data_IF_758869037759
#
_entry.id   IF_758869037759
#
_cell.length_a   1.000
_cell.length_b   1.000
_cell.length_c   1.000
_cell.angle_alpha   90.00
_cell.angle_beta   90.00
_cell.angle_gamma   90.00
#
_symmetry.space_group_name_H-M   'P 1'
#
loop_
_entity.id
_entity.type
_entity.pdbx_description
1 polymer ?
#
# COMPACT_ATOMS: atom_id res chain seq x y z
N UNK A 1 6.39 16.78 5.50
CA UNK A 1 7.44 15.50 4.39
C UNK A 1 8.03 14.77 5.03
N UNK A 2 7.40 13.28 4.54
CA UNK A 2 8.39 12.35 5.14
C UNK A 2 9.68 11.62 4.37
N UNK A 3 11.11 12.33 4.12
CA UNK A 3 12.15 11.51 3.23
C UNK A 3 11.35 12.53 1.66
N UNK A 4 11.54 11.94 0.79
CA UNK A 4 11.23 12.39 -0.46
C UNK A 4 9.85 12.42 -0.71
N UNK A 5 9.38 11.65 -0.15
CA UNK A 5 7.69 12.22 -0.40
C UNK A 5 6.77 12.92 0.89
N UNK A 6 5.66 13.43 0.33
CA UNK A 6 4.80 14.03 1.26
C UNK A 6 3.36 13.15 2.02
N UNK A 7 3.52 12.87 2.91
CA UNK A 7 2.13 12.14 4.02
C UNK A 7 1.12 13.36 4.34
N UNK A 8 0.27 12.90 3.95
CA UNK A 8 -0.98 13.50 4.94
C UNK A 8 -1.83 12.68 5.83
N UNK A 9 -1.96 12.90 6.82
CA UNK A 9 -2.54 12.47 7.86
C UNK A 9 -3.84 12.83 7.70
N UNK A 10 -4.91 11.97 7.88
CA UNK A 10 -6.38 12.43 7.90
C UNK A 10 -7.06 11.24 8.36
N UNK A 11 -6.20 10.38 9.24
CA UNK A 11 -6.61 9.24 10.22
C UNK A 11 -7.64 9.71 11.48
N UNK A 12 -7.79 10.83 11.80
CA UNK A 12 -8.95 10.91 12.72
C UNK A 12 -10.30 11.62 12.30
N UNK A 13 -10.55 12.00 11.20
CA UNK A 13 -12.37 12.40 10.60
C UNK A 13 -12.19 11.46 9.27
N UNK A 14 -12.77 10.25 9.75
CA UNK A 14 -13.21 9.77 8.24
C UNK A 14 -14.62 9.84 7.39
N UNK A 15 -14.78 10.99 8.03
CA UNK A 15 -16.62 11.27 7.30
C UNK A 15 -16.26 11.36 5.88
N UNK A 16 -17.89 11.12 5.38
CA UNK A 16 -17.93 11.34 3.66
C UNK A 16 -17.92 12.97 3.46
N UNK A 17 -18.11 13.60 4.33
CA UNK A 17 -17.72 15.30 4.05
C UNK A 17 -15.93 15.95 4.15
N UNK A 18 -15.31 15.13 4.71
CA UNK A 18 -13.98 15.31 4.79
C UNK A 18 -13.24 14.60 4.09
N UNK A 19 -13.53 13.63 3.58
CA UNK A 19 -13.21 12.49 3.08
C UNK A 19 -13.37 13.33 1.14
N UNK A 20 -14.66 13.92 0.85
CA UNK A 20 -14.48 14.47 -0.57
C UNK A 20 -13.77 15.70 0.09
N UNK A 21 -13.69 16.76 0.48
CA UNK A 21 -12.88 17.70 0.81
C UNK A 21 -11.39 17.76 0.57
N UNK A 22 -10.93 16.47 1.08
CA UNK A 22 -9.79 15.70 1.11
C UNK A 22 -9.53 15.73 -0.29
N UNK A 23 -10.34 15.11 -1.07
CA UNK A 23 -10.17 14.89 -2.31
C UNK A 23 -9.66 15.96 -3.49
N UNK A 24 -11.16 16.84 -2.85
CA UNK A 24 -10.58 18.10 -4.12
C UNK A 24 -9.48 19.21 -3.33
N UNK A 25 -9.15 19.20 -2.26
CA UNK A 25 -7.70 19.61 -2.02
C UNK A 25 -6.57 19.07 -2.41
N UNK A 26 -6.51 18.13 -2.93
CA UNK A 26 -5.30 16.90 -3.43
C UNK A 26 -5.05 17.00 -4.84
N UNK A 27 -6.59 17.23 -5.57
CA UNK A 27 -6.67 17.64 -6.83
C UNK A 27 -5.73 18.60 -7.40
N UNK A 28 -5.78 19.98 -6.41
CA UNK A 28 -5.07 20.84 -7.01
C UNK A 28 -3.61 21.45 -6.56
N UNK A 29 -2.99 19.99 -5.48
CA UNK A 29 -1.85 19.72 -4.71
C UNK A 29 -0.65 19.24 -5.84
N UNK A 30 0.35 20.42 -5.85
CA UNK A 30 1.53 20.04 -6.55
C UNK A 30 1.91 18.38 -6.43
N UNK A 31 1.85 17.53 -6.72
CA UNK A 31 2.75 16.54 -7.16
C UNK A 31 2.93 15.61 -7.60
N UNK A 32 4.12 14.53 -7.90
CA UNK A 32 4.51 13.57 -9.18
C UNK A 32 3.30 13.12 -9.53
N UNK A 33 3.00 12.39 -8.13
CA UNK A 33 2.22 11.35 -8.24
C UNK A 33 1.32 11.60 -6.97
N UNK A 34 -0.21 11.18 -7.24
CA UNK A 34 -1.40 11.10 -5.82
C UNK A 34 -1.79 9.72 -5.65
N UNK A 35 -1.34 9.63 -4.19
CA UNK A 35 -1.89 7.99 -3.71
C UNK A 35 -2.71 8.50 -2.75
N UNK A 36 -3.84 7.88 -2.55
CA UNK A 36 -4.77 7.46 -1.71
C UNK A 36 -5.19 6.36 -0.88
N UNK A 37 -5.55 6.63 0.30
CA UNK A 37 -4.59 4.94 0.99
C UNK A 37 -5.75 4.99 1.94
N UNK A 38 -6.89 4.36 2.09
CA UNK A 38 -7.77 4.16 2.66
C UNK A 38 -7.92 2.84 3.74
N UNK A 39 -8.63 2.86 4.92
CA UNK A 39 -9.20 2.00 5.88
C UNK A 39 -10.80 2.31 5.72
N UNK A 40 -11.56 1.52 6.23
CA UNK A 40 -13.01 1.13 6.24
C UNK A 40 -12.98 2.30 7.33
N UNK A 41 -14.72 3.36 6.88
CA UNK A 41 -14.75 4.60 7.84
C UNK A 41 -16.14 3.15 8.29
N UNK A 42 -16.34 3.61 9.72
CA UNK A 42 -17.16 2.84 10.96
C UNK A 42 -18.25 4.38 10.46
N UNK A 43 -19.59 2.90 11.23
CA UNK A 43 -20.43 3.60 11.79
C UNK A 43 -21.35 4.80 10.66
N UNK A 44 -21.60 3.67 9.57
CA UNK A 44 -22.53 4.51 8.13
C UNK A 44 -23.57 4.08 8.02
N UNK A 45 -24.44 2.52 9.04
CA UNK A 45 -25.54 1.73 9.46
C UNK A 45 -25.33 0.91 7.95
N UNK A 46 -27.00 1.26 7.23
CA UNK A 46 -27.85 0.61 5.88
C UNK A 46 -26.89 1.46 5.01
N UNK A 47 -26.41 2.51 4.81
CA UNK A 47 -25.87 2.94 3.60
C UNK A 47 -23.79 3.03 3.49
N UNK A 48 -23.58 2.33 4.24
CA UNK A 48 -22.10 1.87 4.25
C UNK A 48 -21.45 2.05 3.31
N UNK A 49 -22.28 0.94 2.36
CA UNK A 49 -21.47 0.32 1.33
C UNK A 49 -22.03 0.99 -0.18
N UNK A 50 -22.86 2.13 -0.43
CA UNK A 50 -22.95 2.97 -1.35
C UNK A 50 -22.19 4.15 -0.47
N UNK A 51 -22.26 4.42 0.18
CA UNK A 51 -20.36 5.82 0.75
C UNK A 51 -19.03 5.08 0.53
N UNK A 52 -18.84 4.12 0.56
CA UNK A 52 -17.72 3.53 0.09
C UNK A 52 -17.47 3.48 -1.22
N UNK A 53 -18.30 3.01 -2.02
CA UNK A 53 -18.83 2.82 -3.43
C UNK A 53 -18.52 4.15 -3.95
N UNK A 54 -19.33 5.38 -3.69
CA UNK A 54 -19.05 6.87 -3.69
C UNK A 54 -18.11 7.48 -3.39
N UNK A 55 -17.06 7.07 -2.17
CA UNK A 55 -15.69 7.02 -2.07
C UNK A 55 -14.76 6.73 -3.13
N UNK A 56 -15.12 5.45 -3.87
CA UNK A 56 -13.95 4.87 -4.96
C UNK A 56 -14.14 5.82 -6.21
N UNK A 57 -15.34 6.30 -6.38
CA UNK A 57 -15.70 7.15 -7.27
C UNK A 57 -15.14 8.39 -7.28
N UNK A 58 -15.50 9.11 -6.54
CA UNK A 58 -14.63 10.95 -6.31
C UNK A 58 -13.28 10.48 -6.04
N UNK A 59 -12.58 9.47 -5.60
CA UNK A 59 -11.25 9.32 -5.84
C UNK A 59 -10.58 9.32 -6.97
N UNK A 60 -11.50 8.72 -8.01
CA UNK A 60 -11.33 8.72 -9.42
C UNK A 60 -11.34 10.06 -9.68
N UNK A 61 -12.34 10.73 -9.94
CA UNK A 61 -12.54 12.00 -10.36
C UNK A 61 -11.75 13.08 -9.74
N UNK A 62 -11.16 12.86 -8.56
CA UNK A 62 -10.14 13.60 -7.99
C UNK A 62 -8.79 13.56 -8.67
N UNK A 63 -8.40 12.43 -9.41
CA UNK A 63 -7.45 12.27 -10.36
C UNK A 63 -6.48 11.89 -9.68
N UNK A 64 -6.60 11.36 -8.35
CA UNK A 64 -5.66 9.97 -8.15
C UNK A 64 -5.05 9.03 -8.97
N UNK A 65 -3.72 9.03 -8.82
CA UNK A 65 -3.08 8.06 -9.35
C UNK A 65 -3.12 6.45 -8.94
N UNK A 66 -2.99 6.35 -8.02
CA UNK A 66 -3.37 5.19 -7.31
C UNK A 66 -4.27 5.19 -6.04
N UNK A 67 -4.94 4.05 -5.91
CA UNK A 67 -6.08 3.70 -4.66
C UNK A 67 -5.42 2.52 -3.90
N UNK A 68 -5.24 2.70 -2.65
CA UNK A 68 -4.97 1.12 -2.24
C UNK A 68 -6.23 1.45 -0.53
N UNK A 69 -6.93 0.78 -0.86
CA UNK A 69 -7.87 -0.01 0.37
C UNK A 69 -8.11 -1.65 1.39
N UNK A 70 -7.94 -1.03 2.36
CA UNK A 70 -8.20 -2.05 3.12
C UNK A 70 -9.13 -1.98 4.02
N UNK A 71 -9.58 -3.54 5.03
CA UNK A 71 -10.66 -3.66 5.12
C UNK A 71 -11.92 -4.25 4.68
N UNK A 72 -13.32 -4.57 5.44
CA UNK A 72 -14.26 -5.36 4.73
C UNK A 72 -15.17 -4.84 3.98
N UNK A 73 -15.01 -3.26 3.64
CA UNK A 73 -15.68 -2.21 2.85
C UNK A 73 -14.61 -1.90 1.74
N UNK A 74 -13.29 -2.38 1.36
CA UNK A 74 -12.31 -2.32 0.38
C UNK A 74 -12.91 -2.60 -0.87
N UNK A 75 -13.53 -3.66 -1.21
CA UNK A 75 -14.04 -3.89 -2.63
C UNK A 75 -15.27 -3.11 -3.16
N UNK A 76 -16.52 -2.18 -2.02
CA UNK A 76 -17.21 -1.62 -2.43
C UNK A 76 -16.48 -0.06 -2.87
N UNK A 77 -15.01 0.05 -2.48
CA UNK A 77 -14.42 1.48 -2.87
C UNK A 77 -13.81 1.07 -4.16
N UNK A 78 -12.95 -0.40 -4.04
CA UNK A 78 -12.51 -0.51 -5.12
C UNK A 78 -13.47 -0.36 -6.41
N UNK A 79 -14.44 -1.40 -6.18
CA UNK A 79 -15.76 -1.18 -7.39
C UNK A 79 -16.33 0.19 -7.62
N UNK A 80 -16.20 1.17 -6.86
CA UNK A 80 -16.14 2.01 -7.18
C UNK A 80 -15.75 3.08 -8.08
N UNK A 81 -14.30 2.72 -7.64
CA UNK A 81 -12.91 3.73 -8.58
C UNK A 81 -12.54 2.97 -9.84
N UNK A 82 -12.83 1.31 -9.67
CA UNK A 82 -13.07 0.75 -11.20
C UNK A 82 -13.87 1.37 -12.34
N UNK A 83 -15.35 1.92 -11.59
CA UNK A 83 -16.02 2.15 -12.38
C UNK A 83 -16.23 3.68 -12.89
N UNK A 84 -15.42 4.38 -12.49
CA UNK A 84 -15.37 5.33 -12.62
C UNK A 84 -14.14 5.72 -13.41
N UNK A 85 -13.21 4.74 -14.08
CA UNK A 85 -12.21 4.75 -14.89
C UNK A 85 -10.80 4.67 -14.41
N UNK A 86 -10.71 5.12 -13.04
CA UNK A 86 -9.15 4.20 -12.89
C UNK A 86 -8.87 2.76 -13.06
N UNK A 87 -7.49 2.32 -13.23
CA UNK A 87 -6.71 1.79 -14.00
C UNK A 87 -6.96 -0.05 -13.29
N UNK A 88 -7.30 -0.87 -13.37
CA UNK A 88 -7.57 -1.78 -12.18
C UNK A 88 -5.85 -2.04 -11.36
N UNK A 89 -5.01 -2.13 -12.32
CA UNK A 89 -3.44 -1.86 -11.70
C UNK A 89 -3.24 -1.03 -11.15
N UNK A 90 -3.87 0.11 -10.75
CA UNK A 90 -3.97 1.43 -10.19
C UNK A 90 -4.84 1.12 -8.33
N UNK A 91 -5.83 -0.04 -8.64
CA UNK A 91 -6.85 -0.08 -7.16
C UNK A 91 -6.17 -1.24 -6.73
N UNK A 92 -5.76 -1.19 -5.56
CA UNK A 92 -5.44 -2.65 -4.79
C UNK A 92 -6.03 -2.49 -3.97
N UNK A 93 -6.29 -3.72 -3.40
CA UNK A 93 -7.06 -4.20 -1.86
C UNK A 93 -6.10 -5.26 -1.04
N UNK A 94 -6.14 -4.64 0.22
CA UNK A 94 -5.63 -5.83 1.29
C UNK A 94 -6.46 -6.10 2.33
N UNK A 95 -6.75 -7.15 3.09
CA UNK A 95 -7.44 -7.70 4.10
C UNK A 95 -7.16 -6.15 5.29
N UNK A 96 -5.53 -6.18 5.74
CA UNK A 96 -5.50 -4.76 6.56
C UNK A 96 -4.25 -4.17 6.19
N UNK A 97 -4.29 -3.24 7.36
CA UNK A 97 -3.51 -1.79 6.69
C UNK A 97 -1.78 -1.83 6.62
N UNK A 98 -1.61 -3.28 6.77
CA UNK A 98 0.00 -3.22 7.21
C UNK A 98 0.40 -4.10 6.02
N UNK A 99 -0.44 -4.75 5.24
CA UNK A 99 -0.11 -5.36 3.91
C UNK A 99 0.01 -4.15 2.84
N UNK A 100 -0.94 -2.51 2.95
CA UNK A 100 -0.36 -2.13 2.17
C UNK A 100 0.76 -1.57 2.25
N UNK A 101 1.76 -1.53 2.86
CA UNK A 101 2.97 -0.83 3.76
C UNK A 101 3.55 -1.11 2.79
N UNK A 102 4.46 -2.29 2.07
CA UNK A 102 5.16 -3.02 1.64
C UNK A 102 4.83 -2.42 0.10
N UNK A 103 3.61 -2.44 -0.48
CA UNK A 103 3.40 -2.03 -1.76
C UNK A 103 3.78 -0.08 -2.01
N UNK A 104 3.39 0.36 -1.00
CA UNK A 104 3.95 1.91 -0.77
C UNK A 104 5.29 1.95 -0.70
N UNK A 105 6.13 1.17 -0.23
CA UNK A 105 7.66 1.23 0.43
C UNK A 105 7.90 1.09 -1.14
N UNK A 106 7.70 -0.15 -1.95
CA UNK A 106 7.96 -0.71 -3.36
C UNK A 106 7.63 0.65 -4.34
N UNK A 107 6.86 1.30 -4.24
CA UNK A 107 6.74 2.05 -5.51
C UNK A 107 6.36 3.95 -5.50
N UNK A 108 6.47 3.85 -4.11
CA UNK A 108 6.64 5.74 -3.98
C UNK A 108 7.85 6.23 -4.57
N UNK A 109 7.71 7.17 -5.14
CA UNK A 109 8.52 7.94 -6.05
C UNK A 109 8.90 9.13 -5.55
N UNK A 110 10.37 9.76 -5.35
CA UNK A 110 10.54 11.65 -4.56
C UNK A 110 9.23 12.36 -5.49
N UNK A 111 8.62 12.78 -5.06
CA UNK A 111 7.69 14.32 -5.08
C UNK A 111 6.55 13.72 -4.89
N UNK A 112 6.34 12.36 -4.66
CA UNK A 112 4.83 11.59 -4.62
C UNK A 112 3.82 12.33 -3.35
N UNK A 113 3.13 12.63 -3.39
CA UNK A 113 1.42 12.41 -2.09
C UNK A 113 0.69 11.63 -1.93
N UNK A 114 1.11 11.25 -0.68
CA UNK A 114 -0.05 9.83 -0.15
C UNK A 114 -0.76 10.77 0.69
N UNK A 115 -2.29 10.53 0.54
CA UNK A 115 -3.01 10.90 1.72
C UNK A 115 -3.70 9.73 2.23
N UNK A 116 -3.78 9.10 3.74
CA UNK A 116 -3.76 8.38 4.39
C UNK A 116 -4.94 8.79 5.07
N UNK A 117 -5.91 8.03 5.38
CA UNK A 117 -7.74 8.06 5.97
C UNK A 117 -8.28 6.96 6.22
N UNK A 118 -9.33 6.99 7.80
CA UNK A 118 -9.52 5.55 7.38
C UNK A 118 -10.50 6.11 9.51
N UNK A 119 -10.94 5.23 9.56
CA UNK A 119 -11.47 5.12 11.16
C UNK A 119 -10.44 4.85 12.26
N UNK A 120 -10.08 5.34 13.26
CA UNK A 120 -9.28 5.09 14.18
C UNK A 120 -9.06 3.26 14.79
N UNK A 121 -10.14 2.59 14.85
CA UNK A 121 -10.33 1.09 14.75
C UNK A 121 -9.23 0.28 13.90
N UNK A 122 -8.85 1.27 12.71
CA UNK A 122 -8.84 0.96 11.32
C UNK A 122 -6.90 0.89 11.70
N UNK A 123 -6.03 1.90 12.68
CA UNK A 123 -4.82 2.00 13.06
C UNK A 123 -4.21 2.63 12.34
N UNK A 124 -4.56 4.00 10.84
CA UNK A 124 -3.91 3.72 9.57
C UNK A 124 -2.99 4.47 9.68
N UNK A 125 -2.32 5.15 11.03
CA UNK A 125 -1.37 5.73 11.58
C UNK A 125 0.02 4.95 11.73
N UNK A 126 -0.48 3.68 11.54
CA UNK A 126 0.41 2.70 10.85
C UNK A 126 1.56 2.42 9.84
N UNK A 127 0.92 2.94 8.93
CA UNK A 127 0.86 3.35 7.17
C UNK A 127 2.06 4.35 7.52
N UNK A 128 1.54 5.00 8.12
CA UNK A 128 2.68 6.68 8.35
C UNK A 128 3.75 6.57 8.84
N UNK A 129 3.46 5.98 10.40
CA UNK A 129 5.10 4.90 10.90
C UNK A 129 5.80 4.71 9.98
N UNK A 130 5.28 3.54 9.31
CA UNK A 130 6.28 2.27 8.24
C UNK A 130 6.75 3.15 7.68
N UNK A 131 6.15 4.32 6.58
CA UNK A 131 6.83 5.21 5.79
C UNK A 131 7.70 5.98 6.09
N UNK A 132 7.24 6.78 7.48
CA UNK A 132 8.94 7.12 8.51
C UNK A 132 9.94 6.81 8.49
N UNK A 133 9.98 5.75 8.78
CA UNK A 133 11.18 4.48 9.25
C UNK A 133 11.83 4.12 8.32
N UNK A 134 10.84 3.97 7.18
CA UNK A 134 11.67 3.62 5.68
C UNK A 134 12.55 4.23 5.33
N UNK A 135 11.75 5.58 5.55
CA UNK A 135 12.80 7.22 5.00
C UNK A 135 13.71 7.47 5.57
N UNK A 136 13.51 7.08 7.11
CA UNK A 136 14.87 7.35 8.15
C UNK A 136 15.93 5.72 8.32
N UNK A 137 15.73 5.05 7.62
CA UNK A 137 16.31 3.65 7.39
C UNK A 137 17.23 4.10 6.16
N UNK A 138 16.02 4.71 5.38
CA UNK A 138 17.29 4.88 3.64
C UNK A 138 18.16 5.96 3.99
N UNK A 139 17.38 7.04 4.51
CA UNK A 139 18.82 8.28 5.09
C UNK A 139 20.15 7.61 5.44
N UNK A 140 19.34 6.59 6.28
CA UNK A 140 20.58 6.16 6.88
C UNK A 140 21.67 5.16 6.53
N UNK A 141 21.33 4.45 5.67
CA UNK A 141 22.02 3.59 4.67
C UNK A 141 22.39 4.15 3.93
N UNK A 142 21.97 5.86 3.69
CA UNK A 142 23.17 6.69 2.79
C UNK A 142 24.43 7.43 2.97
N UNK A 143 24.53 6.62 4.64
CA UNK A 143 25.87 7.91 5.19
C UNK A 143 26.79 6.64 4.95
N UNK A 144 26.81 5.49 4.60
CA UNK A 144 27.91 4.34 4.33
C UNK A 144 28.29 4.24 2.70
N UNK A 145 29.39 5.30 2.76
CA UNK A 145 29.84 5.51 1.33
C UNK A 145 30.08 3.96 0.88
N UNK A 146 29.49 3.49 -0.62
CA UNK A 146 30.09 2.42 -1.32
C UNK A 146 30.97 2.91 -1.59
N UNK A 147 32.25 2.08 -1.43
CA UNK A 147 33.59 1.71 -2.25
C UNK A 147 33.04 0.60 -3.53
N UNK A 148 33.15 0.91 -4.70
CA UNK A 148 33.11 0.01 -5.05
C UNK A 148 34.05 -0.63 -5.86
N UNK A 149 34.33 -1.64 -4.92
CA UNK A 149 35.60 -2.99 -5.46
C UNK A 149 35.11 -3.95 -4.22
N UNK A 150 34.35 -4.74 -3.81
CA UNK A 150 34.48 -6.64 -3.54
C UNK A 150 33.40 -7.16 -4.72
N UNK A 151 35.24 -8.44 -4.89
CA UNK A 151 34.16 -9.54 -5.72
C UNK A 151 33.17 -10.21 -5.07
N UNK A 152 32.41 -10.37 -6.05
CA UNK A 152 31.33 -11.13 -5.67
C UNK A 152 31.71 -13.10 -5.60
N UNK A 153 31.68 -13.52 -3.94
CA UNK A 153 32.10 -14.61 -3.16
C UNK A 153 30.86 -15.28 -3.60
N UNK A 154 31.49 -16.47 -4.57
CA UNK A 154 30.46 -17.56 -4.81
C UNK A 154 30.69 -18.63 -3.71
N UNK A 155 30.15 -18.94 -3.03
CA UNK A 155 29.56 -19.91 -1.94
C UNK A 155 30.23 -21.44 -2.57
N UNK A 156 30.79 -22.13 -2.15
CA UNK A 156 30.82 -23.80 -2.62
C UNK A 156 29.80 -24.46 -2.25
N UNK A 157 29.56 -25.49 -3.46
CA UNK A 157 28.73 -26.25 -3.19
C UNK A 157 29.01 -27.50 -2.29
N UNK A 158 28.30 -27.65 -1.23
CA UNK A 158 28.98 -28.60 -0.19
C UNK A 158 27.66 -30.07 -0.76
N UNK A 159 29.21 -31.41 -0.59
CA UNK A 159 28.75 -32.35 -1.11
C UNK A 159 28.49 -33.63 0.15
N UNK A 160 27.39 -33.92 0.16
CA UNK A 160 27.43 -35.30 0.92
C UNK A 160 26.11 -35.27 1.80
N UNK A 161 24.87 -35.48 1.90
CA UNK A 161 24.14 -36.93 2.74
C UNK A 161 23.43 -38.03 1.87
N UNK A 162 24.21 -38.99 2.20
CA UNK A 162 23.31 -40.49 1.38
C UNK A 162 22.15 -40.59 2.34
N UNK A 163 21.02 -41.51 1.70
CA UNK A 163 19.89 -42.01 2.72
C UNK A 163 20.00 -43.06 1.67
N UNK A 164 20.19 -44.31 2.13
CA UNK A 164 20.11 -45.80 1.52
C UNK A 164 19.13 -46.11 0.89
N UNK A 165 18.81 -46.84 0.01
CA UNK A 165 17.93 -47.56 -1.15
C UNK A 165 16.92 -48.78 -0.03
N UNK A 166 15.99 -48.74 0.46
CA UNK A 166 14.95 -49.64 0.41
C UNK A 166 14.23 -49.95 -0.97
N UNK A 167 14.60 -51.39 -1.80
CA UNK A 167 13.71 -51.79 -2.50
C UNK A 167 12.80 -52.72 -2.07
N UNK A 168 11.49 -51.95 -3.00
CA UNK A 168 10.74 -53.23 -2.83
C UNK A 168 9.56 -53.43 -4.22
N UNK A 169 9.58 -54.44 -4.64
CA UNK A 169 9.08 -55.01 -6.06
C UNK A 169 7.78 -55.16 -6.37
N UNK A 170 7.80 -54.63 -7.38
CA UNK A 170 6.05 -54.82 -7.96
C UNK A 170 6.46 -54.65 -9.06
N UNK A 171 6.45 -56.28 -9.99
CA UNK A 171 6.34 -56.49 -11.03
C UNK A 171 5.31 -56.34 -11.10
N UNK A 172 4.82 -55.97 -12.13
CA UNK A 172 3.32 -55.88 -12.78
C UNK A 172 3.47 -57.26 -13.60
N UNK A 173 1.85 -57.83 -13.84
CA UNK A 173 1.25 -58.23 -14.98
C UNK A 173 -0.02 -57.83 -14.93
#
# INVERSE_FOLDING_TARGET
AIGPWTVIDDTYNASPASCRAACRTLAEWPAHRRWLVLGDMLEMGARTAAWHERLGRDAAAAGFDYLLVCGEQAGQVAAGARRAGLPPDRVIVRPGCSELVPVLVDRLEPGDVVLVKGSRAMRMERVIHALREHADGTSLKGRQSRKPSDPIRTAPFEEGDKVPLLATDLRGS
#
